data_IF_911559886132
#
_entry.id   IF_911559886132
#
_cell.length_a   1.000
_cell.length_b   1.000
_cell.length_c   1.000
_cell.angle_alpha   90.00
_cell.angle_beta   90.00
_cell.angle_gamma   90.00
#
_symmetry.space_group_name_H-M   'P 1'
#
loop_
_entity.id
_entity.type
_entity.pdbx_description
1 polymer ?
#
# COMPACT_ATOMS: atom_id res chain seq x y z
N UNK A 1 -15.25 -13.62 -3.73
CA UNK A 1 -14.71 -13.18 -2.95
C UNK A 1 -13.02 -12.23 -3.63
N UNK A 2 -13.10 -11.05 -3.27
CA UNK A 2 -11.78 -10.24 -4.29
C UNK A 2 -10.76 -10.79 -3.22
N UNK A 3 -9.55 -11.10 -3.60
CA UNK A 3 -8.54 -11.38 -2.71
C UNK A 3 -7.77 -9.78 -2.17
N UNK A 4 -7.61 -10.11 -1.03
CA UNK A 4 -7.05 -9.16 0.00
C UNK A 4 -6.11 -8.38 -0.34
N UNK A 5 -6.25 -7.33 -0.24
CA UNK A 5 -4.99 -6.46 -1.10
C UNK A 5 -3.99 -6.38 0.54
N UNK A 6 -4.36 -6.55 1.60
CA UNK A 6 -3.21 -6.08 2.80
C UNK A 6 -2.69 -7.28 3.22
N UNK A 7 -1.11 -7.49 2.97
CA UNK A 7 -0.66 -8.54 4.04
C UNK A 7 0.38 -8.17 5.23
N UNK A 8 -0.14 -8.52 6.66
CA UNK A 8 0.32 -8.15 7.08
C UNK A 8 1.91 -8.68 7.60
N UNK A 9 2.33 -7.62 7.62
CA UNK A 9 4.44 -7.86 7.81
C UNK A 9 4.63 -8.09 8.86
N UNK A 10 4.35 -7.04 9.87
CA UNK A 10 4.51 -6.88 11.41
C UNK A 10 3.65 -5.92 12.38
N UNK A 11 3.63 -5.66 13.52
CA UNK A 11 2.99 -5.04 14.32
C UNK A 11 3.60 -3.30 14.09
N UNK A 12 2.55 -2.74 13.22
CA UNK A 12 2.74 -1.62 12.57
C UNK A 12 2.90 -1.51 11.07
N UNK A 13 3.36 -2.24 10.60
CA UNK A 13 3.60 -2.65 8.84
C UNK A 13 2.27 -3.53 8.27
N UNK A 14 2.39 -3.02 7.05
CA UNK A 14 1.30 -3.91 6.19
C UNK A 14 1.70 -3.28 4.82
N UNK A 15 1.76 -4.57 3.90
CA UNK A 15 1.97 -4.86 2.65
C UNK A 15 0.48 -4.32 1.98
N UNK A 16 0.82 -3.53 1.01
CA UNK A 16 -0.64 -2.98 0.17
C UNK A 16 -0.09 -3.86 -0.79
N UNK A 17 -1.07 -4.81 -1.71
CA UNK A 17 -1.05 -5.48 -3.06
C UNK A 17 -2.39 -4.68 -3.99
N UNK A 18 -2.25 -4.63 -5.37
CA UNK A 18 -3.17 -4.31 -6.10
C UNK A 18 -3.73 -5.28 -6.36
N UNK A 19 -5.24 -5.29 -6.59
CA UNK A 19 -5.83 -6.49 -7.35
C UNK A 19 -5.58 -7.59 -7.78
N UNK A 20 -4.63 -7.53 -8.69
CA UNK A 20 -3.76 -8.14 -9.43
C UNK A 20 -2.46 -9.30 -8.73
N UNK A 21 -2.40 -8.91 -7.34
CA UNK A 21 -1.50 -9.49 -6.44
C UNK A 21 -0.63 -8.61 -6.23
N UNK A 22 0.15 -7.89 -7.13
CA UNK A 22 1.36 -7.26 -7.32
C UNK A 22 1.35 -6.59 -6.27
N UNK A 23 2.75 -5.99 -5.83
CA UNK A 23 2.97 -5.37 -4.33
C UNK A 23 3.14 -3.46 -4.99
N UNK A 24 2.81 -2.87 -4.62
CA UNK A 24 2.68 -1.13 -4.93
C UNK A 24 2.95 -0.69 -3.44
N UNK A 25 2.79 -0.93 -2.35
CA UNK A 25 3.75 -0.03 -1.52
C UNK A 25 3.46 -0.96 0.05
N UNK A 26 3.78 -0.35 0.85
CA UNK A 26 3.33 -0.37 2.12
C UNK A 26 2.79 0.35 3.49
N UNK A 27 1.60 0.36 4.04
CA UNK A 27 1.45 1.07 5.44
C UNK A 27 2.43 0.85 6.56
N UNK A 28 2.39 1.91 7.24
CA UNK A 28 3.45 1.74 8.19
C UNK A 28 3.03 2.81 9.70
N UNK A 29 2.46 2.34 10.62
CA UNK A 29 2.51 2.88 11.81
C UNK A 29 3.33 4.35 12.26
N UNK A 30 3.06 5.57 11.94
CA UNK A 30 4.31 6.31 12.24
C UNK A 30 2.70 7.83 13.29
N UNK A 31 3.51 7.41 14.54
CA UNK A 31 2.89 8.94 15.27
C UNK A 31 1.03 8.81 15.55
N UNK A 32 0.63 7.81 15.55
CA UNK A 32 -0.06 7.43 15.83
C UNK A 32 -1.53 7.04 14.81
N UNK A 33 -0.87 7.00 13.55
CA UNK A 33 -1.29 7.52 12.07
C UNK A 33 -0.63 5.89 11.06
N UNK A 34 -1.81 5.14 10.12
CA UNK A 34 -1.00 4.74 9.21
C UNK A 34 -0.48 5.49 7.91
N UNK A 35 0.62 5.37 7.77
CA UNK A 35 0.84 6.25 6.49
C UNK A 35 1.29 5.33 5.12
N UNK A 36 0.43 5.58 4.16
CA UNK A 36 1.31 4.74 3.17
C UNK A 36 2.51 5.04 2.46
N UNK A 37 3.40 4.28 2.48
CA UNK A 37 4.67 4.08 1.73
C UNK A 37 4.61 3.81 -0.15
N UNK A 38 4.34 4.12 -1.11
CA UNK A 38 4.36 3.67 -2.44
C UNK A 38 5.84 3.04 -2.52
N UNK A 39 5.76 2.25 -3.48
CA UNK A 39 6.55 1.39 -3.82
C UNK A 39 6.78 1.08 -5.08
N UNK A 40 7.58 1.59 -5.86
CA UNK A 40 7.43 0.45 -7.16
C UNK A 40 9.08 0.06 -7.37
N UNK A 41 9.14 -1.22 -8.37
CA UNK A 41 9.85 -1.87 -9.01
C UNK A 41 10.44 -1.36 -10.55
N UNK A 42 11.41 -1.00 -9.74
CA UNK A 42 12.29 -1.22 -11.79
C UNK A 42 12.43 -2.49 -12.43
N UNK A 43 13.24 -1.84 -13.80
CA UNK A 43 13.17 -3.30 -14.62
C UNK A 43 14.13 -4.49 -14.06
N UNK A 44 14.64 -4.50 -13.40
CA UNK A 44 15.78 -5.70 -12.47
C UNK A 44 14.92 -6.43 -11.25
N UNK A 45 13.93 -5.68 -10.92
CA UNK A 45 13.28 -5.57 -9.68
C UNK A 45 13.64 -5.00 -8.60
N UNK A 46 14.47 -4.22 -9.32
CA UNK A 46 15.09 -3.28 -7.72
C UNK A 46 13.59 -2.36 -7.21
N UNK A 47 13.60 -2.57 -5.93
CA UNK A 47 12.57 -1.87 -5.36
C UNK A 47 12.88 -0.17 -5.01
N UNK A 48 11.89 0.67 -5.93
CA UNK A 48 12.17 2.32 -5.76
C UNK A 48 11.34 2.63 -4.98
N UNK A 49 11.59 3.23 -3.81
CA UNK A 49 10.93 4.17 -2.71
C UNK A 49 10.09 4.58 -3.23
N UNK A 50 8.57 5.35 -2.85
CA UNK A 50 8.36 6.50 -3.43
C UNK A 50 7.84 6.38 -5.23
N UNK A 51 7.89 5.76 -5.77
CA UNK A 51 7.98 5.41 -6.97
C UNK A 51 6.51 3.68 -7.25
N UNK A 52 6.48 4.29 -8.77
CA UNK A 52 5.11 2.90 -8.72
C UNK A 52 3.85 3.91 -8.90
N UNK A 53 2.68 2.80 -8.96
CA UNK A 53 1.24 2.56 -9.52
C UNK A 53 0.72 4.18 -9.11
N UNK A 54 1.25 4.26 -7.60
CA UNK A 54 0.11 4.75 -6.44
C UNK A 54 1.47 6.13 -5.82
N UNK A 55 2.34 6.29 -6.79
CA UNK A 55 3.12 7.42 -6.36
C UNK A 55 2.63 9.02 -5.70
N UNK A 56 1.06 9.01 -6.18
CA UNK A 56 0.73 10.34 -5.85
C UNK A 56 -0.21 10.33 -5.03
N UNK A 57 -0.20 9.04 -4.18
CA UNK A 57 -0.71 8.31 -3.19
C UNK A 57 0.15 8.53 -1.71
N UNK A 58 1.49 8.87 -1.94
CA UNK A 58 2.40 8.43 -0.98
C UNK A 58 2.25 9.44 0.15
N UNK A 59 2.46 9.07 1.14
CA UNK A 59 2.14 9.64 2.59
C UNK A 59 1.00 9.73 2.84
N UNK A 60 -0.38 9.71 2.35
CA UNK A 60 -1.75 9.10 2.88
C UNK A 60 -1.81 8.62 3.96
N UNK A 61 -2.72 9.19 4.68
CA UNK A 61 -3.11 9.63 6.12
C UNK A 61 -4.17 8.17 6.31
N UNK A 62 -4.00 7.10 7.19
CA UNK A 62 -4.87 6.54 7.72
C UNK A 62 -5.68 6.10 8.98
N UNK A 63 -6.71 6.67 9.69
CA UNK A 63 -6.81 6.14 11.02
C UNK A 63 -6.71 4.56 11.33
N UNK A 64 -7.30 4.01 10.62
CA UNK A 64 -7.23 2.18 10.40
C UNK A 64 -6.86 2.01 9.40
N UNK A 65 -6.65 0.56 9.54
CA UNK A 65 -6.42 -0.15 7.78
C UNK A 65 -7.26 -1.09 7.26
N UNK A 66 -8.30 -0.34 6.52
CA UNK A 66 -9.93 -0.89 6.37
C UNK A 66 -9.16 -1.28 4.45
N UNK A 67 -10.23 -2.43 4.22
CA UNK A 67 -9.61 -3.18 3.14
C UNK A 67 -10.79 -2.17 1.93
N UNK A 68 -12.08 -2.23 2.30
CA UNK A 68 -12.95 -1.13 1.78
C UNK A 68 -12.66 0.01 1.24
N UNK A 69 -11.92 0.79 2.08
CA UNK A 69 -11.72 1.95 2.04
C UNK A 69 -10.35 2.32 1.15
N UNK A 70 -9.65 1.20 1.44
CA UNK A 70 -7.94 1.42 1.01
C UNK A 70 -8.85 1.20 -0.67
N UNK A 71 -9.74 0.29 -1.19
CA UNK A 71 -9.86 -0.48 -2.55
C UNK A 71 -10.56 0.98 -3.15
N UNK A 72 -11.41 1.45 -2.25
CA UNK A 72 -11.88 2.51 -3.29
C UNK A 72 -11.04 3.72 -2.95
N UNK A 73 -9.95 4.08 -2.56
CA UNK A 73 -9.01 5.13 -2.51
C UNK A 73 -8.19 4.47 -3.82
N UNK A 74 -7.34 3.57 -3.53
CA UNK A 74 -6.53 3.26 -4.81
C UNK A 74 -6.82 2.85 -5.75
N UNK A 75 -7.78 1.85 -5.97
CA UNK A 75 -8.07 1.16 -7.02
C UNK A 75 -9.62 1.42 -7.42
N UNK A 76 -10.13 2.24 -6.98
CA UNK A 76 -11.30 2.42 -8.39
C UNK A 76 -11.43 2.03 -9.59
N UNK A 77 -12.03 1.46 -10.33
CA UNK A 77 -12.56 1.46 -11.89
C UNK A 77 -12.93 2.23 -12.42
#
# INVERSE_FOLDING_TARGET
>A
MFPSLLKPLNEGSSALHDPAGLHVGNFKWIKGQWKFKAIGYGLAGQVMPGHGPLTAWHNSSFAQLDEAIIRAQFFQE
#
